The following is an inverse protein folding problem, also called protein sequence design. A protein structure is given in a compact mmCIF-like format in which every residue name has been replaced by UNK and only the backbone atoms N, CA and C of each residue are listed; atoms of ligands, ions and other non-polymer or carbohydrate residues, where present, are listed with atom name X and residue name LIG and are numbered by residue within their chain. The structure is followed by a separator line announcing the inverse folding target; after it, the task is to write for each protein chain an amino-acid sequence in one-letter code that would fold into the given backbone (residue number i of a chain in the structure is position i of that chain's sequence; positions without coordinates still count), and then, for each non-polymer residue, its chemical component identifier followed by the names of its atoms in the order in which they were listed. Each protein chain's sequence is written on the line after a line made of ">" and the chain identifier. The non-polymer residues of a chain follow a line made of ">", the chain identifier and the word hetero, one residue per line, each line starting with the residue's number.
data_IF_369661409377
#
_entry.id   IF_369661409377
#
_cell.length_a   1.000
_cell.length_b   1.000
_cell.length_c   1.000
_cell.angle_alpha   90.00
_cell.angle_beta   90.00
_cell.angle_gamma   90.00
#
_symmetry.space_group_name_H-M   'P 1'
#
loop_
_entity.id
_entity.type
_entity.pdbx_description
1 polymer ?
#
# COMPACT_ATOMS: atom_id res chain seq x y z
N UNK A 1 3.59 30.93 -19.43
CA UNK A 1 5.07 29.75 -18.27
C UNK A 1 4.62 29.61 -16.76
N UNK A 2 4.28 30.47 -16.48
CA UNK A 2 4.04 30.52 -14.72
C UNK A 2 2.78 29.26 -14.65
N UNK A 3 1.62 29.51 -15.22
CA UNK A 3 0.62 29.12 -14.92
C UNK A 3 0.85 27.17 -15.46
N UNK A 4 1.35 26.98 -16.38
CA UNK A 4 1.95 25.43 -17.15
C UNK A 4 2.88 24.87 -15.97
N UNK A 5 3.15 25.45 -15.25
CA UNK A 5 4.80 24.99 -14.15
C UNK A 5 3.73 24.46 -12.77
N UNK A 6 2.74 25.42 -12.25
CA UNK A 6 2.03 25.23 -11.40
C UNK A 6 1.40 23.84 -11.89
N UNK A 7 0.62 23.67 -12.78
CA UNK A 7 0.19 22.73 -13.44
C UNK A 7 0.61 21.72 -13.69
N UNK A 8 1.89 21.57 -14.28
CA UNK A 8 2.31 19.83 -13.97
C UNK A 8 3.07 19.95 -12.67
N UNK A 9 3.49 20.66 -11.57
CA UNK A 9 3.99 20.60 -10.14
C UNK A 9 2.34 19.92 -9.38
N UNK A 10 1.26 20.07 -9.85
CA UNK A 10 0.40 19.73 -9.49
C UNK A 10 0.14 18.39 -10.04
N UNK A 11 0.16 18.40 -11.40
CA UNK A 11 0.03 16.86 -11.96
C UNK A 11 1.10 16.07 -11.16
N UNK A 12 2.14 16.10 -11.39
CA UNK A 12 3.13 14.70 -10.72
C UNK A 12 2.90 15.08 -8.92
N UNK A 13 2.59 15.56 -8.40
CA UNK A 13 1.97 15.76 -7.14
C UNK A 13 0.93 14.71 -6.92
N UNK A 14 -0.19 14.46 -7.85
CA UNK A 14 -1.60 13.97 -7.93
C UNK A 14 -1.13 12.51 -8.09
N UNK A 15 -0.42 12.30 -9.24
CA UNK A 15 0.38 11.12 -9.34
C UNK A 15 1.35 10.32 -8.69
N UNK A 16 2.29 11.00 -7.33
CA UNK A 16 2.82 10.95 -6.32
C UNK A 16 1.75 10.62 -5.09
N UNK A 17 1.19 11.32 -4.77
CA UNK A 17 -0.24 10.83 -3.89
C UNK A 17 -0.58 9.35 -4.04
N UNK A 18 -1.38 9.26 -5.56
CA UNK A 18 -2.25 8.21 -6.12
C UNK A 18 -0.78 6.91 -5.53
N UNK A 19 -0.02 7.08 -5.74
CA UNK A 19 1.07 5.74 -5.68
C UNK A 19 1.50 5.55 -3.90
N UNK A 20 1.64 6.52 -3.36
CA UNK A 20 1.71 6.96 -1.80
C UNK A 20 0.56 5.98 -1.76
N UNK A 21 -0.97 6.55 -1.85
CA UNK A 21 -2.16 6.17 -1.41
C UNK A 21 -2.02 4.27 -1.34
N UNK A 22 -1.94 4.17 -2.74
CA UNK A 22 -1.63 2.65 -3.17
C UNK A 22 -0.90 1.62 -2.44
N UNK A 23 0.43 2.49 -1.77
CA UNK A 23 1.30 1.59 -0.93
C UNK A 23 0.81 1.52 0.41
N UNK A 24 0.28 2.21 0.73
CA UNK A 24 -0.79 2.96 2.03
C UNK A 24 -1.70 1.36 2.55
N UNK A 25 -2.43 1.34 1.43
CA UNK A 25 -3.62 0.66 1.02
C UNK A 25 -3.63 -0.81 1.42
N UNK A 26 -2.66 -1.33 1.01
CA UNK A 26 -2.25 -2.91 1.25
C UNK A 26 -0.54 -2.92 1.87
N UNK A 27 -1.04 -4.21 2.81
CA UNK A 27 0.23 -4.60 2.96
C UNK A 27 0.14 -6.15 2.94
N UNK A 28 0.86 -6.72 1.65
CA UNK A 28 0.89 -8.05 1.14
C UNK A 28 1.38 -8.98 1.57
N UNK A 29 2.92 -8.61 3.11
CA UNK A 29 3.31 -9.68 3.71
C UNK A 29 2.81 -10.08 4.52
N UNK A 30 1.75 -8.89 5.70
CA UNK A 30 1.25 -9.00 7.12
C UNK A 30 0.47 -9.58 6.68
N UNK A 31 -0.92 -9.25 5.89
CA UNK A 31 -1.72 -9.83 5.21
C UNK A 31 -1.44 -11.51 4.84
N UNK A 32 -0.38 -11.80 4.37
CA UNK A 32 0.08 -13.39 4.36
C UNK A 32 0.02 -13.95 5.69
N UNK A 33 1.22 -13.43 6.37
CA UNK A 33 1.61 -14.26 7.81
C UNK A 33 0.08 -13.91 9.02
N UNK A 34 -0.85 -12.78 8.58
CA UNK A 34 -2.03 -12.78 9.34
C UNK A 34 -2.99 -14.57 8.71
N UNK A 35 -3.22 -14.17 7.65
CA UNK A 35 -3.93 -15.79 7.11
C UNK A 35 -3.41 -16.91 7.24
N UNK A 36 -1.75 -17.13 7.70
CA UNK A 36 -1.03 -18.23 8.39
C UNK A 36 -1.84 -18.70 9.27
N UNK A 37 -1.29 -17.64 10.17
CA UNK A 37 -1.90 -17.91 11.91
C UNK A 37 -3.43 -18.06 11.72
N UNK A 38 -4.40 -17.38 10.84
CA UNK A 38 -5.38 -18.10 10.87
C UNK A 38 -6.03 -19.15 10.62
N UNK A 39 -4.92 -19.42 10.00
CA UNK A 39 -5.41 -21.15 9.11
C UNK A 39 -4.91 -22.23 10.11
N UNK A 40 -3.73 -21.98 10.74
CA UNK A 40 -2.75 -22.54 11.86
C UNK A 40 -3.97 -23.08 13.55
N UNK A 41 -4.75 -21.75 13.20
CA UNK A 41 -5.40 -21.27 14.60
C UNK A 41 -6.80 -22.83 14.46
N UNK A 42 -7.23 -22.54 13.02
CA UNK A 42 -8.60 -23.32 13.02
C UNK A 42 -7.85 -24.44 13.01
N UNK A 43 -6.56 -24.91 12.43
CA UNK A 43 -6.10 -26.14 12.63
C UNK A 43 -6.09 -26.81 13.98
N UNK A 44 -5.25 -25.97 14.67
CA UNK A 44 -5.41 -26.29 16.66
C UNK A 44 -6.73 -26.63 17.08
N UNK A 45 -7.73 -25.67 16.63
CA UNK A 45 -9.00 -25.42 17.07
C UNK A 45 -9.74 -27.04 16.36
N UNK A 46 -9.57 -27.43 15.44
CA UNK A 46 -10.14 -28.88 15.02
C UNK A 46 -9.47 -30.12 16.24
N UNK A 47 -7.79 -29.53 15.92
CA UNK A 47 -7.46 -30.76 17.06
C UNK A 47 -7.87 -30.71 18.34
N UNK A 48 -7.92 -29.57 19.52
CA UNK A 48 -8.70 -29.58 20.75
C UNK A 48 -9.81 -30.42 20.59
N UNK A 49 -11.15 -29.96 19.30
CA UNK A 49 -11.98 -30.89 19.64
C UNK A 49 -12.15 -32.56 19.20
N UNK A 50 -10.79 -32.63 18.61
CA UNK A 50 -10.38 -34.28 18.78
C UNK A 50 -10.02 -34.78 19.98
N UNK A 51 -9.27 -33.94 20.51
CA UNK A 51 -9.17 -34.37 22.05
C UNK A 51 -10.07 -34.56 23.11
N UNK A 52 -10.90 -33.25 22.80
CA UNK A 52 -12.10 -33.41 23.96
C UNK A 52 -12.74 -34.59 24.38
N UNK A 53 -13.03 -34.68 22.63
CA UNK A 53 -13.74 -36.64 22.14
C UNK A 53 -13.07 -38.15 22.63
N UNK A 54 -12.01 -37.61 22.26
CA UNK A 54 -11.00 -39.08 22.48
C UNK A 54 -11.40 -39.09 24.11
N UNK A 55 -10.84 -37.78 24.79
CA UNK A 55 -11.02 -37.77 26.23
C UNK A 55 -12.41 -38.04 27.15
N UNK A 56 -13.37 -37.79 26.88
CA UNK A 56 -14.60 -38.28 26.66
C UNK A 56 -14.46 -40.14 26.87
N UNK A 57 -14.36 -40.18 25.54
CA UNK A 57 -14.20 -41.98 25.89
C UNK A 57 -13.85 -42.60 26.49
N UNK A 58 -12.36 -42.28 26.60
CA UNK A 58 -11.50 -42.92 27.54
C UNK A 58 -11.91 -42.55 29.07
N UNK A 59 -12.42 -41.69 29.80
CA UNK A 59 -13.22 -41.42 30.62
C UNK A 59 -14.38 -42.19 30.76
N UNK A 60 -15.24 -42.78 30.29
CA UNK A 60 -16.57 -43.27 29.54
C UNK A 60 -15.91 -44.86 29.73
N UNK A 61 -14.40 -44.96 29.55
CA UNK A 61 -14.11 -46.55 29.22
C UNK A 61 -13.53 -47.17 30.57
N UNK A 62 -13.09 -45.82 31.28
CA UNK A 62 -12.35 -46.12 32.55
C UNK A 62 -12.96 -46.82 33.86
N UNK A 63 -14.49 -45.71 33.52
CA UNK A 63 -15.95 -45.94 34.17
C UNK A 63 -16.50 -47.11 34.12
N UNK A 64 -16.17 -47.73 32.88
CA UNK A 64 -16.85 -48.80 32.28
C UNK A 64 -16.16 -49.97 32.63
N UNK A 65 -14.73 -50.05 32.56
CA UNK A 65 -13.80 -51.14 33.05
C UNK A 65 -14.28 -51.28 34.84
N UNK A 66 -13.85 -50.34 35.66
CA UNK A 66 -14.37 -50.40 36.96
C UNK A 66 -15.73 -51.10 37.54
N UNK A 67 -16.53 -50.62 36.81
CA UNK A 67 -17.85 -51.69 37.06
C UNK A 67 -17.64 -52.79 36.68
N UNK A 68 -17.24 -53.24 35.56
CA UNK A 68 -17.25 -54.87 35.27
C UNK A 68 -16.20 -55.18 36.22
N UNK A 69 -14.84 -54.66 36.46
CA UNK A 69 -14.28 -54.95 37.47
C UNK A 69 -14.73 -55.01 39.00
N UNK A 70 -15.72 -54.18 39.48
CA UNK A 70 -16.74 -54.39 40.80
C UNK A 70 -17.27 -55.69 40.93
N UNK A 71 -17.87 -55.89 39.23
CA UNK A 71 -19.08 -57.19 39.14
C UNK A 71 -18.26 -58.58 38.99
N UNK A 72 -17.40 -58.48 38.63
CA UNK A 72 -16.39 -59.68 38.95
C UNK A 72 -16.27 -60.13 40.11
N UNK A 73 -15.78 -59.20 41.05
CA UNK A 73 -15.68 -59.31 42.49
C UNK A 73 -16.22 -59.39 43.46
N UNK A 74 -18.01 -58.85 42.88
CA UNK A 74 -18.87 -58.95 44.20
C UNK A 74 -19.21 -60.31 44.54
N UNK A 75 -19.12 -61.39 43.98
CA UNK A 75 -19.87 -62.38 43.50
C UNK A 75 -21.41 -62.90 43.41
N UNK A 76 -21.56 -62.25 42.51
CA UNK A 76 -22.82 -62.09 41.99
C UNK A 76 -23.63 -63.53 40.76
N UNK A 77 -22.30 -63.26 40.08
CA UNK A 77 -21.73 -64.47 39.25
C UNK A 77 -21.06 -65.38 39.59
N UNK A 78 -22.44 -66.86 39.59
CA UNK A 78 -21.29 -67.57 39.99
C UNK A 78 -21.04 -68.33 39.13
N UNK A 79 -21.56 -68.53 37.97
CA UNK A 79 -21.52 -69.12 36.78
C UNK A 79 -19.92 -69.05 35.80
N UNK A 80 -19.17 -70.28 35.83
CA UNK A 80 -17.35 -70.00 36.01
C UNK A 80 -17.33 -69.55 34.28
N UNK A 81 -18.45 -69.88 33.17
CA UNK A 81 -18.59 -69.35 31.75
C UNK A 81 -18.87 -67.92 31.73
N UNK A 82 -19.78 -67.79 32.24
CA UNK A 82 -19.97 -66.00 32.93
C UNK A 82 -18.68 -65.43 33.10
N UNK A 83 -17.81 -65.66 34.22
CA UNK A 83 -16.76 -65.27 35.04
C UNK A 83 -15.92 -65.20 33.92
N UNK A 84 -15.54 -66.05 33.00
CA UNK A 84 -14.64 -66.08 31.91
C UNK A 84 -15.07 -65.28 30.92
N UNK A 85 -16.21 -65.06 30.23
CA UNK A 85 -16.97 -63.96 29.52
C UNK A 85 -16.94 -62.57 29.83
N UNK A 86 -16.77 -62.48 31.25
CA UNK A 86 -16.90 -60.94 31.50
C UNK A 86 -15.12 -60.05 31.66
N UNK A 87 -14.67 -61.64 32.24
CA UNK A 87 -12.64 -61.34 32.51
C UNK A 87 -12.12 -60.36 30.59
N UNK A 88 -12.89 -62.04 30.15
CA UNK A 88 -12.27 -61.25 28.23
C UNK A 88 -12.98 -59.63 27.84
N UNK A 89 -13.75 -59.58 28.65
CA UNK A 89 -14.68 -58.30 28.09
C UNK A 89 -14.00 -57.02 28.71
N UNK A 90 -13.61 -57.72 29.90
CA UNK A 90 -12.85 -56.41 30.84
C UNK A 90 -11.41 -56.15 30.28
N UNK A 91 -10.82 -57.05 29.68
CA UNK A 91 -9.60 -57.33 28.95
C UNK A 91 -9.75 -56.83 27.30
N UNK A 92 -10.61 -56.97 26.69
CA UNK A 92 -11.14 -56.11 25.31
C UNK A 92 -11.11 -54.32 25.93
N UNK A 93 -11.31 -54.21 27.18
CA UNK A 93 -12.12 -52.92 27.29
C UNK A 93 -10.68 -52.16 27.68
N UNK A 94 -9.73 -52.69 28.23
CA UNK A 94 -8.71 -51.87 28.79
C UNK A 94 -7.68 -51.83 27.50
N UNK A 95 -8.02 -52.96 26.71
CA UNK A 95 -6.93 -52.51 24.92
C UNK A 95 -7.49 -51.57 24.95
N UNK A 96 -8.61 -51.38 24.71
CA UNK A 96 -9.28 -49.22 23.72
C UNK A 96 -8.85 -48.82 24.38
N UNK A 97 -9.36 -49.09 25.98
CA UNK A 97 -8.44 -47.67 27.15
C UNK A 97 -7.29 -47.51 26.43
N UNK A 98 -6.33 -48.02 26.46
CA UNK A 98 -4.95 -47.95 26.29
C UNK A 98 -4.87 -47.79 24.80
N UNK A 99 -5.43 -47.81 24.00
CA UNK A 99 -5.13 -47.57 22.41
C UNK A 99 -5.84 -45.97 22.38
N UNK A 100 -6.82 -45.50 23.27
CA UNK A 100 -7.48 -43.97 23.64
C UNK A 100 -6.27 -43.25 24.51
N UNK A 101 -5.59 -43.90 25.54
CA UNK A 101 -5.04 -42.74 25.85
C UNK A 101 -3.52 -42.55 25.31
N UNK A 102 -3.52 -43.89 24.21
CA UNK A 102 -1.87 -43.34 23.12
C UNK A 102 -2.24 -42.36 22.15
N UNK A 103 -3.82 -42.39 21.94
CA UNK A 103 -4.44 -41.75 20.60
C UNK A 103 -4.42 -39.84 21.53
N UNK A 104 -5.12 -39.67 22.81
CA UNK A 104 -4.68 -38.80 23.86
C UNK A 104 -2.64 -38.48 23.50
N UNK A 105 -2.33 -39.12 23.54
CA UNK A 105 -0.71 -38.62 23.83
C UNK A 105 -0.61 -38.15 22.25
N UNK A 106 -0.77 -38.77 20.99
CA UNK A 106 -0.41 -38.32 20.36
C UNK A 106 -1.03 -37.16 19.39
N UNK A 107 -1.91 -36.69 19.99
CA UNK A 107 -2.85 -35.43 19.89
C UNK A 107 -2.82 -34.49 21.13
N UNK A 108 -1.94 -34.62 21.89
CA UNK A 108 -1.11 -33.41 22.95
C UNK A 108 0.05 -33.27 22.12
N UNK A 109 0.78 -34.07 21.60
CA UNK A 109 2.45 -34.28 20.71
C UNK A 109 2.23 -32.96 19.62
N UNK A 110 0.85 -33.09 19.26
CA UNK A 110 0.59 -32.45 17.99
C UNK A 110 0.02 -30.98 18.25
N UNK A 111 -1.31 -30.79 19.04
CA UNK A 111 -1.16 -29.43 19.62
C UNK A 111 -0.14 -28.72 20.25
N UNK A 112 1.13 -29.61 20.79
CA UNK A 112 2.60 -28.74 21.59
C UNK A 112 2.97 -28.02 20.11
N UNK A 113 3.47 -28.81 18.93
CA UNK A 113 3.73 -28.58 18.04
C UNK A 113 3.20 -27.14 17.64
N UNK A 114 2.26 -27.52 17.41
CA UNK A 114 0.89 -26.28 16.83
C UNK A 114 1.46 -25.22 17.20
N UNK A 115 1.05 -24.98 18.82
CA UNK A 115 1.37 -23.97 20.01
C UNK A 115 2.81 -23.56 19.68
N UNK A 116 4.07 -24.13 19.62
CA UNK A 116 5.46 -23.57 18.81
C UNK A 116 5.40 -23.24 17.93
N UNK A 117 4.60 -23.75 16.51
CA UNK A 117 4.24 -22.88 15.21
C UNK A 117 3.72 -21.68 15.17
N UNK A 118 2.55 -21.51 16.08
CA UNK A 118 1.42 -20.18 16.54
C UNK A 118 2.36 -19.41 17.24
N UNK A 119 3.22 -19.77 18.11
CA UNK A 119 4.10 -18.72 19.01
C UNK A 119 5.19 -17.78 18.05
N UNK A 120 6.04 -18.86 16.93
CA UNK A 120 6.89 -18.72 15.44
C UNK A 120 6.15 -17.32 14.85
N UNK A 121 4.52 -17.74 14.42
CA UNK A 121 4.35 -17.09 13.36
C UNK A 121 3.10 -15.52 14.00
N UNK A 122 3.23 -16.03 15.22
CA UNK A 122 2.68 -14.47 16.23
C UNK A 122 3.75 -13.65 16.33
N UNK A 123 5.01 -14.00 16.64
CA UNK A 123 5.81 -13.21 16.96
C UNK A 123 6.12 -12.40 15.34
N UNK A 124 6.52 -13.25 14.43
CA UNK A 124 6.50 -12.55 12.92
C UNK A 124 5.47 -11.55 12.82
N UNK A 125 4.51 -12.35 12.86
CA UNK A 125 3.29 -11.04 12.68
C UNK A 125 3.08 -9.92 13.39
N UNK A 126 3.67 -9.55 15.08
CA UNK A 126 4.14 -8.50 15.90
C UNK A 126 5.56 -8.13 15.06
N UNK A 127 6.19 -8.46 14.28
CA UNK A 127 7.72 -7.56 14.42
C UNK A 127 6.55 -6.84 12.52
N UNK A 128 6.34 -7.50 11.80
CA UNK A 128 5.74 -7.25 10.44
C UNK A 128 4.42 -6.08 10.80
N UNK A 129 3.98 -5.82 11.69
CA UNK A 129 2.96 -4.95 12.07
C UNK A 129 3.65 -3.97 12.26
N UNK A 130 4.42 -4.36 13.69
CA UNK A 130 5.13 -2.62 14.15
C UNK A 130 6.05 -1.98 13.45
N UNK A 131 6.45 -3.00 12.08
CA UNK A 131 7.34 -2.06 11.07
C UNK A 131 6.10 -1.56 9.97
N UNK A 132 5.21 -2.28 9.98
CA UNK A 132 4.04 -1.55 9.28
C UNK A 132 3.36 -0.09 9.23
N UNK A 133 3.39 0.17 10.66
CA UNK A 133 2.90 1.16 11.42
C UNK A 133 3.99 2.33 11.18
N UNK A 134 5.26 2.01 11.26
CA UNK A 134 6.59 3.00 11.38
C UNK A 134 6.32 3.10 9.73
N UNK A 135 5.96 2.72 8.86
CA UNK A 135 6.04 2.55 7.73
C UNK A 135 4.94 3.49 7.23
N UNK A 136 3.42 3.09 7.27
CA UNK A 136 2.33 3.84 7.44
C UNK A 136 1.95 5.29 7.91
N UNK A 137 3.54 5.17 9.12
CA UNK A 137 3.06 6.71 9.47
C UNK A 137 4.12 7.95 9.19
N UNK A 138 5.58 7.00 8.00
CA UNK A 138 6.52 7.71 7.47
C UNK A 138 5.33 8.10 5.88
N UNK A 139 4.89 7.45 5.38
CA UNK A 139 3.96 7.34 4.28
C UNK A 139 2.87 8.79 4.75
N UNK A 140 2.29 8.96 5.98
CA UNK A 140 0.81 9.55 5.97
C UNK A 140 1.60 11.05 6.15
N UNK A 141 2.70 11.09 6.69
CA UNK A 141 3.67 12.18 7.07
C UNK A 141 4.14 12.81 5.56
N UNK A 142 4.32 12.08 4.52
CA UNK A 142 4.60 12.77 3.32
C UNK A 142 3.20 13.20 2.62
N UNK A 143 2.26 12.09 2.49
CA UNK A 143 1.24 12.28 2.06
C UNK A 143 0.52 13.68 2.36
N UNK A 144 0.18 13.99 3.94
CA UNK A 144 0.45 15.58 4.30
C UNK A 144 0.91 16.66 3.87
N UNK A 145 2.31 16.36 4.05
CA UNK A 145 3.36 17.09 2.82
C UNK A 145 2.72 17.81 1.55
N UNK A 146 2.56 16.89 0.88
CA UNK A 146 2.48 16.64 -0.71
C UNK A 146 1.28 17.78 -0.47
N UNK A 147 -0.05 16.88 0.19
CA UNK A 147 -1.04 17.78 -0.15
C UNK A 147 -1.36 19.42 0.28
N UNK A 148 -0.37 19.94 1.53
CA UNK A 148 0.09 20.89 1.72
C UNK A 148 0.54 22.06 0.59
N UNK A 149 1.60 21.07 -0.43
CA UNK A 149 1.93 22.08 -0.95
C UNK A 149 1.68 21.69 -2.17
N UNK A 150 0.17 21.05 -2.82
CA UNK A 150 0.03 21.10 -3.62
C UNK A 150 -1.55 22.19 -3.27
N UNK A 151 -1.77 22.74 -2.00
CA UNK A 151 -2.74 23.70 -2.03
C UNK A 151 -1.81 25.05 -1.45
N UNK A 152 -0.90 25.06 -1.64
CA UNK A 152 -0.14 26.42 -1.81
C UNK A 152 0.40 26.65 -3.10
N UNK A 153 0.57 25.77 -3.87
CA UNK A 153 0.72 26.02 -5.50
C UNK A 153 -0.34 26.31 -5.52
N UNK A 154 -1.25 25.69 -5.76
CA UNK A 154 -3.00 26.30 -6.00
C UNK A 154 -3.25 27.47 -5.50
N UNK A 155 -3.04 27.85 -4.55
CA UNK A 155 -3.09 29.52 -3.98
C UNK A 155 -2.17 30.26 -5.15
N UNK A 156 -0.88 29.37 -4.90
CA UNK A 156 -0.22 30.49 -6.28
C UNK A 156 -0.74 30.59 -7.59
N UNK A 157 -1.24 29.70 -7.86
CA UNK A 157 -1.75 29.83 -8.92
C UNK A 157 -2.56 30.49 -9.44
N UNK A 158 -3.50 30.59 -8.40
CA UNK A 158 -4.81 31.91 -8.46
C UNK A 158 -4.22 33.19 -8.35
N UNK A 159 -3.57 33.44 -7.60
CA UNK A 159 -2.90 34.88 -7.16
C UNK A 159 -2.53 35.03 -8.73
N UNK A 160 -1.32 34.41 -9.30
CA UNK A 160 -0.64 34.72 -10.61
C UNK A 160 -1.78 34.85 -11.93
N UNK A 161 -2.86 33.71 -12.05
CA UNK A 161 -3.95 34.07 -12.55
C UNK A 161 -4.26 35.28 -12.17
N UNK A 162 -5.02 35.58 -11.55
CA UNK A 162 -5.49 37.33 -11.34
C UNK A 162 -4.87 38.14 -11.77
N UNK A 163 -3.34 37.95 -12.42
CA UNK A 163 -2.76 39.30 -12.86
C UNK A 163 -2.95 39.11 -14.22
N UNK A 164 -3.47 37.80 -14.70
CA UNK A 164 -4.05 37.97 -16.65
C UNK A 164 -5.29 38.26 -16.60
N UNK A 165 -5.14 38.74 -18.04
CA UNK A 165 -6.72 38.86 -18.75
C UNK A 165 -7.78 37.01 -18.58
N UNK A 166 -8.20 37.87 -18.55
CA UNK A 166 -9.53 36.53 -18.71
C UNK A 166 -9.56 35.46 -20.28
N UNK A 167 -9.26 36.19 -21.27
CA UNK A 167 -9.21 35.93 -22.11
C UNK A 167 -7.66 34.71 -22.51
N UNK A 168 -6.74 35.09 -21.99
CA UNK A 168 -5.91 34.94 -22.03
C UNK A 168 -5.13 33.42 -20.76
N UNK A 169 -6.45 33.27 -20.24
CA UNK A 169 -6.39 32.46 -19.12
C UNK A 169 -7.28 31.15 -19.84
N UNK A 170 -8.30 31.68 -20.30
CA UNK A 170 -9.19 31.05 -20.63
C UNK A 170 -8.55 29.71 -21.71
N UNK A 171 -7.48 30.71 -23.31
CA UNK A 171 -7.04 30.70 -24.05
C UNK A 171 -6.02 29.65 -23.40
N UNK A 172 -5.65 29.69 -22.82
CA UNK A 172 -4.46 28.52 -21.90
C UNK A 172 -5.15 27.06 -21.09
N UNK A 173 -5.93 27.33 -20.30
CA UNK A 173 -6.83 26.50 -20.11
C UNK A 173 -7.00 25.19 -21.45
N UNK A 174 -7.70 26.07 -22.53
CA UNK A 174 -8.76 25.05 -23.23
C UNK A 174 -7.11 24.41 -24.40
N UNK A 175 -6.16 25.66 -24.51
CA UNK A 175 -4.89 24.56 -25.26
C UNK A 175 -4.36 23.46 -24.47
N UNK A 176 -4.38 24.21 -22.82
CA UNK A 176 -3.62 22.62 -22.01
C UNK A 176 -4.47 21.28 -22.36
N UNK A 177 -5.80 21.48 -22.24
CA UNK A 177 -6.82 20.29 -22.23
C UNK A 177 -6.62 19.86 -23.75
N UNK A 178 -6.04 20.53 -24.92
CA UNK A 178 -6.26 19.96 -26.35
C UNK A 178 -5.14 19.19 -26.72
N UNK A 179 -3.68 19.40 -25.81
CA UNK A 179 -2.64 19.25 -26.17
C UNK A 179 -1.61 18.70 -24.87
N UNK A 180 -2.51 17.49 -24.29
CA UNK A 180 -1.96 17.37 -23.60
C UNK A 180 -0.72 17.35 -22.26
N UNK A 181 -1.73 18.96 -21.78
CA UNK A 181 -1.21 19.37 -20.49
C UNK A 181 -0.21 20.09 -21.05
N UNK A 182 0.25 20.38 -22.27
CA UNK A 182 1.45 21.35 -22.63
C UNK A 182 0.54 22.53 -23.43
N UNK A 183 0.59 23.52 -23.03
CA UNK A 183 -0.37 24.90 -23.47
C UNK A 183 0.69 26.03 -24.09
N UNK A 184 1.86 25.65 -23.42
CA UNK A 184 2.97 27.33 -23.84
C UNK A 184 4.33 26.24 -24.32
N UNK A 185 4.84 26.89 -24.94
CA UNK A 185 5.89 26.49 -25.76
C UNK A 185 7.18 27.53 -25.72
N UNK A 186 8.54 27.60 -25.80
CA UNK A 186 9.54 27.99 -26.35
C UNK A 186 10.27 27.85 -27.64
N UNK A 187 10.71 28.89 -28.26
CA UNK A 187 11.35 28.42 -29.36
C UNK A 187 13.01 28.67 -29.13
N UNK A 188 13.58 27.03 -29.70
CA UNK A 188 15.01 26.80 -29.11
C UNK A 188 15.55 27.50 -30.57
N UNK A 189 16.60 28.19 -30.99
CA UNK A 189 17.28 28.45 -32.10
C UNK A 189 15.72 29.03 -33.19
N UNK A 190 15.80 28.22 -34.21
CA UNK A 190 14.35 28.70 -35.26
C UNK A 190 13.57 28.03 -35.34
N UNK A 191 13.26 26.45 -33.84
CA UNK A 191 12.56 25.51 -34.31
C UNK A 191 11.24 25.60 -32.64
N UNK A 192 10.09 25.29 -33.06
CA UNK A 192 9.11 25.44 -31.68
C UNK A 192 9.48 24.21 -31.11
N UNK A 193 9.89 24.13 -29.90
CA UNK A 193 10.02 22.95 -28.49
C UNK A 193 9.20 22.05 -28.73
N UNK A 194 8.08 21.93 -28.43
CA UNK A 194 6.77 20.95 -28.64
C UNK A 194 6.62 20.56 -30.46
N UNK A 195 6.48 21.25 -31.60
CA UNK A 195 5.97 20.26 -32.46
C UNK A 195 7.68 20.48 -33.46
N UNK A 196 8.60 21.03 -33.19
CA UNK A 196 9.58 21.01 -34.09
C UNK A 196 9.82 21.04 -35.51
N UNK A 197 9.05 21.95 -35.21
CA UNK A 197 8.56 23.15 -37.07
C UNK A 197 9.16 24.30 -36.73
N UNK A 198 9.55 24.75 -37.81
CA UNK A 198 10.32 26.08 -38.11
C UNK A 198 9.49 27.35 -37.91
N UNK A 199 9.87 28.04 -37.73
CA UNK A 199 9.13 29.40 -36.89
C UNK A 199 9.79 30.44 -37.75
N UNK A 200 8.88 31.62 -38.31
CA UNK A 200 9.47 32.38 -39.09
C UNK A 200 9.92 33.57 -38.39
N UNK A 201 10.88 34.34 -38.91
CA UNK A 201 11.53 35.64 -38.29
C UNK A 201 10.20 36.64 -37.69
N UNK A 202 9.67 37.26 -38.46
CA UNK A 202 8.74 37.76 -38.45
C UNK A 202 8.25 38.08 -36.92
N UNK A 203 7.64 36.42 -36.66
CA UNK A 203 7.02 35.90 -35.46
C UNK A 203 7.80 36.10 -34.23
N UNK A 204 9.37 35.75 -34.44
CA UNK A 204 10.04 35.43 -33.30
C UNK A 204 10.61 37.15 -32.70
N UNK A 205 10.71 38.10 -33.57
CA UNK A 205 10.84 39.89 -33.32
C UNK A 205 9.79 39.99 -32.81
N UNK A 206 8.37 39.42 -32.96
CA UNK A 206 7.22 39.72 -31.97
C UNK A 206 7.40 39.03 -30.64
N UNK A 207 8.02 38.02 -30.76
CA UNK A 207 7.68 37.69 -29.34
C UNK A 207 8.85 37.94 -28.35
N UNK A 208 10.04 38.48 -29.00
CA UNK A 208 10.90 39.38 -28.14
C UNK A 208 10.66 40.47 -27.63
N UNK A 209 9.23 41.23 -28.27
CA UNK A 209 8.54 42.51 -27.85
C UNK A 209 7.76 41.99 -26.86
N UNK A 210 7.56 41.06 -26.89
CA UNK A 210 6.10 40.74 -25.61
C UNK A 210 5.04 41.73 -25.81
N UNK A 211 4.36 42.26 -26.15
CA UNK A 211 3.23 42.94 -26.47
C UNK A 211 2.24 42.35 -26.41
N UNK A 212 2.08 40.81 -27.13
CA UNK A 212 0.98 40.21 -27.41
C UNK A 212 1.26 39.07 -26.92
N UNK A 213 0.10 37.81 -26.98
CA UNK A 213 0.07 36.94 -26.78
C UNK A 213 0.07 36.00 -28.47
N UNK A 214 1.61 35.63 -28.67
CA UNK A 214 1.74 34.53 -29.56
C UNK A 214 1.66 33.40 -29.85
N UNK A 215 1.41 32.56 -30.63
CA UNK A 215 1.23 31.72 -30.83
C UNK A 215 1.86 30.94 -32.36
N UNK A 216 2.37 29.13 -32.13
CA UNK A 216 3.06 28.80 -32.78
C UNK A 216 1.96 28.58 -34.04
N UNK A 217 2.91 28.93 -35.43
CA UNK A 217 1.43 28.83 -36.45
C UNK A 217 1.29 27.22 -36.95
N UNK A 218 1.79 26.23 -36.41
CA UNK A 218 1.47 24.74 -36.81
C UNK A 218 0.70 24.43 -35.60
N UNK A 219 1.66 24.25 -34.25
CA UNK A 219 0.82 23.47 -32.84
C UNK A 219 0.21 24.42 -32.26
N UNK A 220 -0.23 25.73 -32.67
CA UNK A 220 -0.61 26.56 -32.27
C UNK A 220 -1.05 26.54 -30.20
N UNK A 221 0.35 26.65 -29.94
CA UNK A 221 0.63 26.31 -28.72
C UNK A 221 1.15 27.88 -28.55
N UNK A 222 0.93 28.50 -27.58
CA UNK A 222 1.28 29.48 -26.99
C UNK A 222 2.79 29.74 -26.95
N UNK A 223 3.24 30.79 -27.54
CA UNK A 223 4.66 30.68 -27.35
C UNK A 223 5.42 32.16 -26.52
N UNK A 224 5.84 31.17 -25.53
CA UNK A 224 6.85 32.39 -24.62
C UNK A 224 8.17 33.17 -24.49
N UNK A 225 8.17 34.04 -24.80
CA UNK A 225 9.71 34.61 -24.59
C UNK A 225 10.19 33.29 -24.30
N UNK A 226 11.83 33.12 -24.42
CA UNK A 226 12.96 32.35 -23.91
C UNK A 226 13.62 33.61 -23.14
N UNK A 227 13.32 33.25 -21.47
CA UNK A 227 14.41 34.06 -20.64
C UNK A 227 15.04 33.37 -20.01
N UNK A 228 16.50 33.85 -20.36
CA UNK A 228 17.89 33.42 -19.63
C UNK A 228 17.80 33.57 -18.26
N UNK A 229 18.52 31.89 -17.39
CA UNK A 229 18.44 32.36 -16.12
C UNK A 229 20.11 33.96 -16.12
N UNK A 230 19.57 34.55 -15.43
CA UNK A 230 20.03 35.81 -14.74
C UNK A 230 21.07 35.53 -13.79
N UNK A 231 21.68 34.05 -13.43
CA UNK A 231 22.71 33.62 -12.39
C UNK A 231 24.08 33.68 -13.41
N UNK A 232 24.93 34.96 -12.74
CA UNK A 232 26.29 34.88 -13.80
C UNK A 232 26.72 33.71 -13.94
N UNK A 233 27.21 33.21 -15.31
CA UNK A 233 27.71 32.36 -16.09
C UNK A 233 26.74 31.06 -16.40
N UNK A 234 25.37 30.91 -15.82
CA UNK A 234 24.45 30.16 -16.59
C UNK A 234 23.92 30.21 -17.87
N UNK A 235 23.63 28.97 -18.80
CA UNK A 235 23.30 29.50 -20.13
C UNK A 235 21.86 29.26 -20.03
N UNK A 236 21.14 28.30 -18.91
CA UNK A 236 20.31 27.78 -18.91
C UNK A 236 19.25 28.65 -19.04
N UNK A 237 17.42 28.09 -19.76
CA UNK A 237 16.53 28.94 -19.31
C UNK A 237 15.83 29.55 -18.28
N UNK A 238 16.05 30.66 -17.75
CA UNK A 238 15.01 30.58 -16.53
C UNK A 238 13.92 30.66 -16.43
N UNK A 239 13.10 29.50 -15.82
CA UNK A 239 11.20 29.45 -16.00
C UNK A 239 10.56 30.36 -14.60
N UNK A 240 11.64 30.81 -13.97
CA UNK A 240 10.90 31.61 -12.73
C UNK A 240 11.24 33.00 -12.79
N UNK A 241 10.74 33.63 -12.50
CA UNK A 241 11.35 35.09 -11.94
C UNK A 241 10.69 35.32 -10.50
N UNK A 242 12.27 35.73 -10.02
CA UNK A 242 12.34 35.53 -8.55
C UNK A 242 11.87 36.65 -8.06
N UNK A 243 12.21 38.02 -8.99
CA UNK A 243 11.90 39.52 -8.51
C UNK A 243 11.57 40.45 -9.49
N UNK A 244 9.97 40.60 -9.03
CA UNK A 244 9.08 41.24 -10.31
C UNK A 244 9.49 42.58 -10.62
N UNK A 245 10.13 43.25 -9.24
CA UNK A 245 10.94 44.88 -9.52
C UNK A 245 12.09 44.89 -10.58
N UNK A 246 12.73 43.61 -10.44
CA UNK A 246 14.28 43.53 -10.77
C UNK A 246 14.07 42.68 -12.45
N UNK A 247 13.01 41.77 -12.91
CA UNK A 247 13.17 41.37 -13.81
C UNK A 247 14.38 40.22 -13.87
N UNK A 248 14.69 39.45 -12.53
CA UNK A 248 15.66 38.60 -12.39
C UNK A 248 14.48 36.63 -13.12
N UNK A 249 15.34 36.16 -13.71
CA UNK A 249 14.85 34.80 -13.98
C UNK A 249 15.65 34.01 -13.75
N UNK A 250 15.11 33.11 -13.20
CA UNK A 250 16.00 31.40 -12.63
C UNK A 250 15.46 30.46 -13.03
N UNK A 251 16.99 29.70 -13.67
CA UNK A 251 16.23 28.15 -13.69
C UNK A 251 16.12 27.27 -12.20
N UNK A 252 15.58 26.20 -12.57
CA UNK A 252 15.65 25.55 -11.46
C UNK A 252 16.59 25.25 -10.68
N UNK A 253 17.60 25.29 -11.05
CA UNK A 253 19.08 24.91 -10.47
C UNK A 253 19.26 26.44 -9.36
N UNK A 254 19.13 27.21 -9.91
CA UNK A 254 19.11 28.76 -9.29
C UNK A 254 18.37 29.35 -8.81
N UNK A 255 16.82 28.27 -8.58
CA UNK A 255 15.60 29.23 -8.10
C UNK A 255 15.35 29.33 -6.30
N UNK A 256 16.87 29.07 -5.79
CA UNK A 256 16.59 29.17 -4.38
C UNK A 256 17.41 30.33 -4.04
#
# INVERSE_FOLDING_TARGET
>A
MKLQHYDNALESIGDELKALEKKLSKNERLEAVQKQLAEISEEKASHIKKMQAVEIKTSEMGDRIKKEEEQLYDGTITNAKDLENLQNEIKRHKNLYSSFEDEELELLSVLEELDATILTISTEEGKERSEWERISQELKSTITSLENNSTLIKVAKEIDSDTLDNETVKDYEELRTRKDGVAVTHIQGNTCVSCYLSIPDALKRRITTAENTNYCPNCKRIIAPQLQCTHKGCTEIGALQINQTTAEFRCTQHAI
#
